data_IF_820219938745
#
_entry.id   IF_820219938745
#
_cell.length_a   1.000
_cell.length_b   1.000
_cell.length_c   1.000
_cell.angle_alpha   90.00
_cell.angle_beta   90.00
_cell.angle_gamma   90.00
#
_symmetry.space_group_name_H-M   'P 1'
#
loop_
_entity.id
_entity.type
_entity.pdbx_description
1 polymer ?
#
# COMPACT_ATOMS: atom_id res chain seq x y z
N UNK A 1 2.84 -12.07 -3.17
CA UNK A 1 3.35 -11.31 -2.44
C UNK A 1 2.08 -10.10 -1.91
N UNK A 2 2.40 -9.32 -0.70
CA UNK A 2 1.24 -8.62 0.03
C UNK A 2 1.40 -7.51 -0.58
N UNK A 3 0.36 -6.75 -1.00
CA UNK A 3 0.18 -5.10 -1.09
C UNK A 3 0.48 -4.34 0.03
N UNK A 4 1.35 -3.20 -0.53
CA UNK A 4 1.91 -2.23 0.55
C UNK A 4 1.49 -0.50 -0.08
N UNK A 5 1.00 0.24 0.44
CA UNK A 5 0.79 1.38 -0.13
C UNK A 5 1.58 2.37 0.81
N UNK A 6 2.38 3.41 0.15
CA UNK A 6 2.80 4.34 1.37
C UNK A 6 1.81 5.34 2.01
N UNK A 7 1.84 5.49 3.14
CA UNK A 7 0.52 5.57 3.85
C UNK A 7 0.32 7.51 3.57
N UNK A 8 1.38 8.35 3.10
CA UNK A 8 0.94 9.81 2.58
C UNK A 8 -0.22 9.47 1.38
N UNK A 9 0.10 8.80 0.66
CA UNK A 9 -1.09 7.93 -0.27
C UNK A 9 -2.36 8.01 0.23
N UNK A 10 -2.52 7.63 1.24
CA UNK A 10 -3.50 7.59 1.70
C UNK A 10 -4.42 8.36 2.62
N UNK A 11 -5.92 8.79 2.48
CA UNK A 11 -6.78 9.66 3.37
C UNK A 11 -6.35 9.05 4.64
N UNK A 12 -6.56 7.46 4.93
CA UNK A 12 -7.02 7.03 6.39
C UNK A 12 -7.06 5.58 6.35
N UNK A 13 -6.31 4.70 7.60
CA UNK A 13 -6.45 3.21 7.41
C UNK A 13 -7.48 3.25 8.33
N UNK A 14 -8.36 2.24 8.12
CA UNK A 14 -9.41 1.56 8.97
C UNK A 14 -9.72 0.19 9.78
N UNK A 15 -9.35 -0.04 10.83
CA UNK A 15 -9.56 -1.29 11.49
C UNK A 15 -10.77 -1.72 11.72
N UNK A 16 -11.52 -2.94 10.81
CA UNK A 16 -12.26 -3.24 10.74
C UNK A 16 -12.29 -4.65 11.71
N UNK A 17 -12.61 -4.73 13.01
CA UNK A 17 -12.19 -5.88 13.57
C UNK A 17 -13.39 -6.87 13.37
N UNK A 18 -13.35 -8.65 13.90
CA UNK A 18 -14.64 -9.33 13.83
C UNK A 18 -14.76 -9.64 11.97
N UNK A 19 -15.72 -10.80 12.08
CA UNK A 19 -15.97 -11.25 10.89
C UNK A 19 -16.67 -10.51 9.97
N UNK A 20 -16.40 -9.47 8.89
CA UNK A 20 -16.18 -8.76 7.98
C UNK A 20 -16.57 -8.93 6.76
N UNK A 21 -16.56 -10.54 6.14
CA UNK A 21 -16.97 -10.94 4.94
C UNK A 21 -18.56 -10.64 4.54
N UNK A 22 -19.62 -10.58 5.36
CA UNK A 22 -20.71 -10.11 4.75
C UNK A 22 -21.13 -8.69 3.75
N UNK A 23 -20.00 -7.80 4.45
CA UNK A 23 -19.90 -6.49 4.00
C UNK A 23 -18.83 -6.37 2.45
N UNK A 24 -17.79 -6.95 3.32
CA UNK A 24 -16.14 -6.69 2.46
C UNK A 24 -15.52 -7.91 1.67
N UNK A 25 -16.62 -8.80 1.18
CA UNK A 25 -16.10 -10.03 0.57
C UNK A 25 -15.39 -10.92 2.01
N UNK A 26 -14.67 -11.86 1.14
CA UNK A 26 -13.41 -12.79 1.71
C UNK A 26 -12.57 -12.12 2.52
N UNK A 27 -12.59 -12.21 4.15
CA UNK A 27 -12.17 -11.94 4.93
C UNK A 27 -11.61 -12.47 6.25
N UNK A 28 -10.46 -12.59 6.81
CA UNK A 28 -9.90 -13.33 7.55
C UNK A 28 -11.01 -13.38 8.99
N UNK A 29 -11.53 -14.45 10.22
CA UNK A 29 -12.47 -13.94 10.84
C UNK A 29 -11.77 -13.02 12.14
N UNK A 30 -10.63 -12.70 11.82
CA UNK A 30 -10.36 -11.53 13.25
C UNK A 30 -10.34 -9.66 12.33
N UNK A 31 -10.35 -9.94 11.35
CA UNK A 31 -11.13 -8.61 10.62
C UNK A 31 -10.47 -8.16 9.28
N UNK A 32 -10.26 -6.87 8.95
CA UNK A 32 -9.77 -6.35 7.87
C UNK A 32 -8.52 -5.05 8.43
N UNK A 33 -8.12 -4.87 7.13
CA UNK A 33 -7.64 -3.10 7.20
C UNK A 33 -7.87 -3.09 5.87
N UNK A 34 -8.87 -1.48 6.18
CA UNK A 34 -9.29 -0.99 5.09
C UNK A 34 -8.43 0.02 4.05
N UNK A 35 -7.92 0.18 3.69
CA UNK A 35 -6.74 1.56 3.41
C UNK A 35 -7.35 2.24 2.42
N UNK A 36 -8.31 3.52 2.73
CA UNK A 36 -9.09 4.45 1.87
C UNK A 36 -7.85 5.45 1.12
N UNK A 37 -7.92 5.27 -0.28
CA UNK A 37 -6.78 6.69 -0.74
C UNK A 37 -7.64 7.49 -0.89
N UNK A 38 -6.47 9.21 -1.39
CA UNK A 38 -7.17 10.16 -1.16
C UNK A 38 -7.81 10.69 -2.49
N UNK A 39 -9.18 11.86 -1.95
CA UNK A 39 -9.79 11.58 -3.28
C UNK A 39 -9.69 13.25 -3.96
N UNK A 40 -9.84 13.75 -4.95
CA UNK A 40 -10.17 15.09 -5.39
C UNK A 40 -10.87 15.84 -3.88
N UNK A 41 -10.28 16.97 -4.27
CA UNK A 41 -11.00 18.14 -3.16
C UNK A 41 -11.54 19.58 -3.95
N UNK A 42 -12.71 19.86 -3.37
CA UNK A 42 -13.43 21.22 -4.08
C UNK A 42 -12.45 22.26 -3.82
N UNK A 43 -11.95 21.80 -3.11
CA UNK A 43 -11.00 23.48 -2.42
C UNK A 43 -9.34 23.22 -3.29
N UNK A 44 -9.26 24.15 -3.57
CA UNK A 44 -7.56 23.60 -3.64
C UNK A 44 -6.91 23.47 -2.19
N UNK A 45 -5.71 22.50 -2.91
CA UNK A 45 -4.95 22.29 -2.01
C UNK A 45 -3.39 21.76 -2.59
N UNK A 46 -2.47 22.01 -2.07
CA UNK A 46 -1.41 22.41 -2.54
C UNK A 46 0.08 21.92 -1.41
N UNK A 47 0.23 20.97 -1.59
CA UNK A 47 1.17 20.47 0.00
C UNK A 47 2.75 19.84 -0.84
N UNK A 48 4.09 20.32 -0.48
CA UNK A 48 5.31 19.74 -0.68
C UNK A 48 5.84 19.65 0.17
N UNK A 49 6.67 18.53 0.69
CA UNK A 49 7.41 17.70 1.79
C UNK A 49 8.73 17.68 1.40
N UNK A 50 9.43 17.96 2.10
CA UNK A 50 10.94 16.95 2.36
C UNK A 50 11.30 17.07 3.58
N UNK A 51 12.08 15.68 3.86
CA UNK A 51 12.42 14.92 5.21
C UNK A 51 13.78 14.89 4.99
N UNK A 52 14.51 14.55 6.08
CA UNK A 52 16.00 14.21 6.23
C UNK A 52 16.02 13.76 7.67
N UNK A 53 17.02 12.59 7.47
CA UNK A 53 16.95 11.99 8.38
C UNK A 53 18.23 11.34 8.60
N UNK A 54 18.59 10.41 9.42
CA UNK A 54 19.64 9.28 10.30
C UNK A 54 19.30 8.45 8.92
N UNK A 55 20.93 7.60 8.72
CA UNK A 55 20.96 6.45 7.39
C UNK A 55 20.66 7.29 6.48
N UNK A 56 20.96 8.37 6.01
CA UNK A 56 20.96 8.93 4.46
C UNK A 56 19.87 9.26 3.79
N UNK A 57 18.93 8.98 5.16
CA UNK A 57 17.09 9.24 4.57
C UNK A 57 16.79 10.61 3.73
N UNK A 58 16.58 10.75 2.95
CA UNK A 58 15.77 11.80 1.83
C UNK A 58 14.09 11.09 1.68
N UNK A 59 13.63 11.81 1.74
CA UNK A 59 12.26 11.35 1.30
C UNK A 59 11.28 13.02 0.91
N UNK A 60 10.73 13.12 -0.31
CA UNK A 60 9.63 13.83 -0.84
C UNK A 60 8.66 13.85 -0.93
N UNK A 61 7.93 14.58 -0.52
CA UNK A 61 6.41 14.66 -0.82
C UNK A 61 5.62 15.29 -1.59
N UNK A 62 4.38 15.20 -2.18
CA UNK A 62 3.41 16.21 -2.90
C UNK A 62 2.48 15.53 -3.05
N UNK A 63 1.58 16.81 -2.46
CA UNK A 63 -0.38 16.80 -2.81
C UNK A 63 -1.01 17.51 -3.60
N UNK A 64 -1.45 17.49 -4.74
CA UNK A 64 -1.61 18.86 -5.46
C UNK A 64 -3.38 18.10 -5.92
N UNK A 65 -4.41 19.05 -5.25
CA UNK A 65 -5.49 18.60 -5.67
C UNK A 65 -6.65 20.28 -5.69
N UNK A 66 -7.96 19.66 -6.46
CA UNK A 66 -8.96 21.34 -6.63
C UNK A 66 -9.55 21.17 -7.85
N UNK A 67 -10.32 22.13 -8.15
CA UNK A 67 -11.48 22.23 -9.35
C UNK A 67 -10.82 22.15 -10.55
N UNK A 68 -10.59 21.75 -11.43
CA UNK A 68 -10.72 22.11 -12.82
C UNK A 68 -10.98 23.09 -13.59
N UNK A 69 -12.31 23.36 -13.31
CA UNK A 69 -13.52 24.21 -13.90
C UNK A 69 -13.89 25.47 -12.88
N UNK A 70 -14.71 26.60 -13.27
CA UNK A 70 -15.41 27.20 -12.56
C UNK A 70 -16.68 26.84 -11.80
N UNK A 71 -16.93 25.48 -12.64
CA UNK A 71 -18.55 25.37 -11.85
C UNK A 71 -17.93 24.14 -11.04
N UNK A 72 -16.74 23.90 -10.73
CA UNK A 72 -16.65 22.45 -9.88
C UNK A 72 -16.83 21.10 -10.39
N UNK A 73 -17.15 20.72 -11.46
CA UNK A 73 -18.05 20.02 -11.85
C UNK A 73 -16.76 18.42 -12.20
N UNK A 74 -15.49 19.00 -12.25
CA UNK A 74 -14.18 18.36 -12.92
C UNK A 74 -13.22 18.64 -11.53
N UNK A 75 -12.77 17.41 -11.15
CA UNK A 75 -11.88 18.15 -9.40
C UNK A 75 -10.56 16.92 -10.04
N UNK A 76 -9.19 17.41 -9.61
CA UNK A 76 -8.28 16.18 -9.78
C UNK A 76 -7.25 16.39 -8.02
N UNK A 77 -6.55 15.08 -8.03
CA UNK A 77 -5.34 15.49 -7.04
C UNK A 77 -4.70 13.90 -7.84
N UNK A 78 -3.15 14.76 -7.25
CA UNK A 78 -1.87 14.42 -7.37
C UNK A 78 -1.28 13.30 -6.71
N UNK A 79 -0.72 12.83 -6.21
CA UNK A 79 -0.52 12.45 -4.89
C UNK A 79 1.02 11.68 -5.36
N UNK A 80 2.37 12.34 -4.54
CA UNK A 80 3.64 11.62 -5.05
C UNK A 80 4.15 11.60 -3.97
N UNK A 81 5.29 10.79 -3.64
CA UNK A 81 6.22 10.09 -3.01
C UNK A 81 7.60 9.56 -3.42
N UNK A 82 8.67 10.38 -3.38
CA UNK A 82 9.90 9.26 -3.60
C UNK A 82 10.80 9.15 -2.53
N UNK A 83 11.24 8.38 -1.94
CA UNK A 83 12.08 7.45 -0.89
C UNK A 83 13.48 7.21 -0.83
N UNK A 84 14.61 7.64 -0.39
CA UNK A 84 15.36 7.11 -0.60
C UNK A 84 16.54 6.84 0.90
N UNK A 85 16.59 5.59 1.55
CA UNK A 85 17.43 5.65 2.89
C UNK A 85 18.80 4.48 2.95
N UNK A 86 19.60 4.31 3.74
CA UNK A 86 20.26 3.13 4.14
C UNK A 86 19.26 2.58 5.23
N UNK A 87 19.38 0.82 4.63
CA UNK A 87 18.47 0.03 6.00
C UNK A 87 19.58 -0.05 7.20
N UNK A 88 18.94 -0.18 7.90
CA UNK A 88 19.77 -0.93 9.62
C UNK A 88 20.77 -1.53 9.28
N UNK A 89 20.46 -2.86 8.34
CA UNK A 89 21.84 -3.21 8.01
C UNK A 89 22.85 -3.00 7.44
N UNK A 90 24.31 -3.45 7.16
CA UNK A 90 25.21 -3.06 6.09
C UNK A 90 24.98 -3.37 4.96
N UNK A 91 25.19 -2.05 3.68
CA UNK A 91 25.08 -2.80 2.53
C UNK A 91 23.46 -2.57 2.39
N UNK A 92 22.30 -2.51 2.95
CA UNK A 92 21.13 -2.27 2.20
C UNK A 92 20.94 -1.00 2.44
N UNK A 93 19.58 -1.13 1.59
CA UNK A 93 18.88 0.64 1.07
C UNK A 93 17.25 -0.25 0.32
N UNK A 94 16.85 1.39 0.97
CA UNK A 94 15.21 1.37 0.53
C UNK A 94 14.91 2.48 -0.33
N UNK A 95 14.20 2.16 -1.39
CA UNK A 95 13.87 3.24 -2.10
C UNK A 95 12.51 2.93 -2.33
N UNK A 96 11.77 4.20 -2.89
CA UNK A 96 10.63 3.85 -2.98
C UNK A 96 9.80 5.21 -3.95
N UNK A 97 9.23 5.00 -5.05
CA UNK A 97 8.86 5.83 -5.94
C UNK A 97 7.40 5.53 -5.67
N UNK A 98 6.09 6.65 -5.20
CA UNK A 98 5.19 5.97 -5.72
C UNK A 98 4.12 7.15 -6.42
N UNK A 99 3.16 7.11 -6.94
CA UNK A 99 1.84 8.06 -7.52
C UNK A 99 0.68 7.65 -7.26
N UNK A 100 -0.15 8.28 -6.88
CA UNK A 100 -1.64 8.16 -6.93
C UNK A 100 -2.51 9.51 -7.52
N UNK A 101 -2.54 9.42 -8.95
CA UNK A 101 -3.18 10.16 -9.80
C UNK A 101 -5.18 10.06 -9.15
N UNK A 102 -5.66 10.91 -8.93
CA UNK A 102 -7.31 10.34 -8.95
C UNK A 102 -7.80 12.19 -10.15
N UNK A 103 -9.41 11.78 -10.88
CA UNK A 103 -10.18 12.63 -11.01
C UNK A 103 -11.19 12.59 -10.68
N UNK A 104 -12.56 13.08 -10.55
CA UNK A 104 -13.48 13.12 -10.24
C UNK A 104 -14.36 14.00 -10.99
N UNK A 105 -15.26 13.72 -11.94
CA UNK A 105 -16.33 14.11 -12.66
C UNK A 105 -17.87 14.03 -12.03
N UNK A 106 -18.17 15.46 -11.38
CA UNK A 106 -19.32 15.35 -11.56
C UNK A 106 -20.55 16.65 -11.64
N UNK A 107 -21.16 16.29 -12.96
CA UNK A 107 -22.18 17.11 -13.42
C UNK A 107 -23.08 17.40 -13.24
N UNK A 108 -23.60 16.86 -12.07
CA UNK A 108 -25.06 17.81 -11.22
C UNK A 108 -24.53 17.03 -9.68
N UNK A 109 -25.52 17.68 -8.99
CA UNK A 109 -25.71 17.11 -7.29
C UNK A 109 -26.40 15.34 -7.23
N UNK A 110 -26.97 14.70 -8.11
CA UNK A 110 -26.82 12.84 -7.94
C UNK A 110 -26.02 12.36 -8.88
N UNK A 111 -25.05 12.68 -9.73
CA UNK A 111 -24.03 11.82 -10.11
C UNK A 111 -22.15 12.49 -10.12
N UNK A 112 -21.85 11.38 -9.66
CA UNK A 112 -20.53 11.29 -9.36
C UNK A 112 -19.66 10.10 -10.02
N UNK A 113 -18.54 10.52 -10.25
CA UNK A 113 -17.70 9.20 -11.18
C UNK A 113 -16.69 9.93 -10.76
N UNK A 114 -15.48 8.95 -9.53
CA UNK A 114 -13.98 8.94 -9.43
C UNK A 114 -13.30 8.07 -10.35
N UNK A 115 -12.63 8.23 -10.57
CA UNK A 115 -11.59 6.88 -11.44
C UNK A 115 -10.13 7.47 -10.56
N UNK A 116 -9.51 6.92 -10.13
CA UNK A 116 -8.24 6.64 -9.46
C UNK A 116 -7.12 5.54 -10.49
N UNK A 117 -6.14 6.26 -10.09
CA UNK A 117 -4.80 5.77 -10.70
C UNK A 117 -4.02 5.20 -9.33
N UNK A 118 -2.91 4.32 -9.26
CA UNK A 118 -1.78 4.02 -8.72
C UNK A 118 -1.26 3.54 -9.24
N UNK A 119 0.74 3.66 -8.85
CA UNK A 119 1.62 3.19 -9.33
C UNK A 119 2.65 3.30 -8.40
N UNK A 120 3.19 2.31 -7.41
CA UNK A 120 4.18 1.77 -6.75
C UNK A 120 5.61 1.29 -6.79
N UNK A 121 6.64 1.48 -7.43
CA UNK A 121 7.76 0.50 -7.37
C UNK A 121 8.68 0.69 -5.72
N UNK A 122 8.64 -0.06 -5.42
CA UNK A 122 10.06 -0.50 -4.56
C UNK A 122 11.40 -1.42 -4.80
N UNK A 123 12.15 -0.17 -5.52
CA UNK A 123 13.52 -1.49 -6.34
C UNK A 123 14.50 -1.98 -5.49
N UNK A 124 14.98 -1.23 -4.31
CA UNK A 124 15.59 -2.19 -3.13
C UNK A 124 14.31 -1.86 -2.02
N UNK A 125 14.33 -2.98 -1.16
CA UNK A 125 13.39 -2.70 -0.25
C UNK A 125 14.26 -3.89 0.53
N UNK A 126 14.38 -3.04 2.31
CA UNK A 126 14.84 -4.19 3.01
C UNK A 126 15.05 -5.91 2.49
N UNK A 127 15.62 -6.61 2.73
CA UNK A 127 15.84 -8.09 2.85
C UNK A 127 15.09 -8.70 4.23
N UNK A 128 14.63 -9.88 4.55
CA UNK A 128 14.65 -10.48 5.83
C UNK A 128 16.39 -10.58 6.62
N UNK A 129 17.09 -9.89 6.82
CA UNK A 129 18.05 -10.59 7.91
C UNK A 129 17.46 -11.24 8.76
N UNK A 130 18.51 -12.26 9.17
CA UNK A 130 18.27 -13.27 10.75
C UNK A 130 19.75 -13.36 10.78
N UNK A 131 19.55 -13.38 12.66
CA UNK A 131 20.89 -13.62 13.31
C UNK A 131 20.98 -14.82 14.09
N UNK A 132 22.13 -15.46 13.80
CA UNK A 132 22.06 -16.58 15.29
C UNK A 132 21.82 -16.34 16.63
N UNK A 133 20.96 -17.23 17.47
CA UNK A 133 20.55 -17.23 18.63
C UNK A 133 22.11 -16.60 19.73
N UNK A 134 23.11 -17.65 19.29
CA UNK A 134 24.66 -17.32 19.64
C UNK A 134 25.27 -16.17 19.50
N UNK A 135 25.70 -15.15 20.33
CA UNK A 135 26.42 -13.96 20.33
C UNK A 135 25.15 -12.70 20.10
N UNK A 136 23.82 -12.96 20.26
CA UNK A 136 22.20 -12.03 20.47
C UNK A 136 22.03 -12.14 21.59
N UNK A 137 21.21 -13.53 21.70
CA UNK A 137 20.13 -13.50 22.92
C UNK A 137 20.81 -14.91 23.88
N UNK A 138 21.69 -15.84 23.36
CA UNK A 138 22.59 -16.49 23.74
C UNK A 138 24.36 -16.38 23.89
N UNK A 139 24.60 -16.78 24.84
CA UNK A 139 26.38 -16.74 24.62
C UNK A 139 27.28 -17.18 24.18
N UNK A 140 27.85 -16.63 23.18
CA UNK A 140 28.74 -16.41 22.23
C UNK A 140 30.27 -16.56 22.98
N UNK A 141 31.15 -17.57 22.80
CA UNK A 141 32.56 -17.36 23.30
C UNK A 141 33.23 -16.25 22.81
N UNK A 142 32.98 -15.84 21.51
CA UNK A 142 33.90 -15.11 20.82
C UNK A 142 33.14 -13.23 20.51
N UNK A 143 32.07 -13.31 21.70
CA UNK A 143 31.57 -11.85 22.13
C UNK A 143 29.84 -11.68 21.42
N UNK A 144 29.57 -10.49 21.28
CA UNK A 144 27.96 -10.09 20.48
C UNK A 144 28.45 -10.10 19.06
N UNK A 145 27.32 -10.51 18.16
CA UNK A 145 27.31 -10.17 17.19
C UNK A 145 26.68 -8.79 16.83
N UNK A 146 27.69 -7.66 15.84
CA UNK A 146 27.04 -6.33 15.88
C UNK A 146 25.64 -6.31 15.53
N UNK A 147 24.89 -5.36 15.72
CA UNK A 147 23.38 -4.85 15.53
C UNK A 147 23.08 -4.89 14.07
N UNK A 148 24.33 -4.24 13.29
CA UNK A 148 24.25 -3.78 12.09
C UNK A 148 24.40 -4.84 11.43
N UNK A 149 25.00 -5.82 11.78
CA UNK A 149 25.38 -7.30 11.14
C UNK A 149 24.67 -7.73 9.96
N UNK A 150 24.90 -8.23 9.07
CA UNK A 150 23.89 -8.63 7.40
C UNK A 150 24.49 -9.63 7.05
N UNK A 151 23.33 -11.17 6.83
CA UNK A 151 23.72 -12.29 6.97
C UNK A 151 23.74 -12.82 5.28
N UNK A 152 22.98 -11.81 4.55
CA UNK A 152 22.93 -12.12 3.38
C UNK A 152 24.38 -11.46 2.55
N UNK A 153 23.92 -11.68 1.64
CA UNK A 153 25.12 -11.83 -0.06
C UNK A 153 25.00 -10.53 -0.79
N UNK A 154 25.77 -9.20 -0.51
CA UNK A 154 25.46 -8.08 -1.15
C UNK A 154 25.98 -8.05 -2.71
N UNK A 155 24.76 -8.28 -3.58
CA UNK A 155 25.06 -8.50 -5.20
C UNK A 155 24.21 -9.25 -5.84
N UNK A 156 24.12 -10.39 -4.89
CA UNK A 156 22.83 -11.47 -4.96
C UNK A 156 21.57 -10.73 -4.47
N UNK A 157 21.62 -10.51 -3.26
CA UNK A 157 19.94 -9.72 -2.82
C UNK A 157 19.56 -9.05 -3.88
N UNK A 158 17.99 -8.97 -3.50
CA UNK A 158 17.00 -8.66 -4.29
C UNK A 158 15.87 -8.68 -3.84
N UNK A 159 15.37 -6.90 -4.02
CA UNK A 159 13.84 -7.24 -3.53
C UNK A 159 12.91 -5.88 -3.85
N UNK A 160 12.69 -6.54 -5.53
CA UNK A 160 12.03 -5.16 -6.59
C UNK A 160 10.63 -5.89 -6.56
N UNK A 161 9.92 -4.74 -6.12
CA UNK A 161 8.33 -5.17 -5.91
C UNK A 161 7.66 -3.96 -6.34
N UNK A 162 6.96 -4.10 -7.43
CA UNK A 162 6.10 -3.12 -8.45
C UNK A 162 4.44 -3.67 -7.71
N UNK A 163 3.53 -2.34 -7.87
CA UNK A 163 2.22 -2.35 -7.77
C UNK A 163 1.69 -1.16 -8.60
N UNK A 164 0.83 -1.81 -9.46
CA UNK A 164 -0.39 -0.48 -10.49
C UNK A 164 -1.89 -0.42 -10.24
N UNK A 165 -2.59 0.05 -10.02
CA UNK A 165 -3.86 0.14 -9.67
C UNK A 165 -5.05 0.68 -10.66
N UNK A 166 -5.86 0.70 -10.95
CA UNK A 166 -6.95 1.40 -11.71
C UNK A 166 -8.05 1.17 -10.31
N UNK A 167 -8.90 1.93 -10.29
CA UNK A 167 -10.08 1.90 -9.88
C UNK A 167 -11.08 2.62 -10.03
N UNK A 168 -12.35 2.87 -9.72
CA UNK A 168 -13.41 3.17 -10.07
C UNK A 168 -14.58 3.09 -9.31
N UNK A 169 -15.34 4.64 -8.96
CA UNK A 169 -16.16 4.96 -8.19
C UNK A 169 -17.47 5.26 -8.73
N UNK A 170 -18.63 4.78 -8.66
CA UNK A 170 -19.54 5.79 -9.60
C UNK A 170 -20.94 5.49 -8.75
N UNK A 171 -21.14 6.58 -8.24
CA UNK A 171 -22.68 6.99 -7.50
C UNK A 171 -23.55 7.29 -8.27
N UNK A 172 -24.81 7.37 -8.70
CA UNK A 172 -26.22 7.90 -9.24
C UNK A 172 -27.17 7.79 -8.45
N UNK A 173 -27.95 9.12 -8.06
CA UNK A 173 -29.36 9.04 -7.99
C UNK A 173 -30.15 9.16 -8.91
N UNK A 174 -30.85 8.74 -8.98
CA UNK A 174 -32.61 8.58 -10.23
C UNK A 174 -33.56 9.68 -9.88
N UNK A 175 -33.87 9.55 -8.43
CA UNK A 175 -35.03 9.78 -8.00
C UNK A 175 -34.89 9.83 -6.14
N UNK A 176 -35.83 9.78 -5.86
CA UNK A 176 -35.44 9.91 -4.11
C UNK A 176 -35.98 8.24 -4.15
N UNK A 177 -36.30 7.17 -4.63
CA UNK A 177 -36.78 6.24 -4.65
C UNK A 177 -35.21 5.14 -5.47
N UNK A 178 -34.73 5.47 -5.84
CA UNK A 178 -33.65 4.58 -6.66
C UNK A 178 -32.18 5.48 -6.83
N UNK A 179 -31.00 4.50 -6.07
CA UNK A 179 -30.43 4.86 -6.00
C UNK A 179 -28.76 4.18 -6.65
N UNK A 180 -27.83 3.88 -7.47
CA UNK A 180 -26.92 2.64 -7.79
C UNK A 180 -25.41 3.33 -7.88
N UNK A 181 -24.90 2.52 -6.94
CA UNK A 181 -23.35 2.29 -6.71
C UNK A 181 -22.68 1.63 -7.29
N UNK A 182 -21.54 1.60 -8.15
CA UNK A 182 -20.37 0.85 -8.96
C UNK A 182 -19.38 0.98 -8.29
N UNK A 183 -18.27 0.23 -7.74
CA UNK A 183 -17.40 -0.16 -7.66
C UNK A 183 -16.49 -0.80 -8.13
N UNK A 184 -15.24 -0.79 -8.53
CA UNK A 184 -14.20 -1.64 -9.42
C UNK A 184 -13.04 -1.46 -9.30
N UNK A 185 -12.03 -2.50 -8.64
CA UNK A 185 -10.42 -2.37 -8.83
C UNK A 185 -10.25 -3.50 -9.57
N UNK A 186 -9.13 -3.17 -10.34
CA UNK A 186 -7.80 -3.89 -10.91
C UNK A 186 -6.63 -3.29 -9.87
N UNK A 187 -5.76 -4.29 -9.97
CA UNK A 187 -4.67 -4.38 -8.96
C UNK A 187 -4.17 -5.59 -9.42
N UNK A 188 -2.52 -5.45 -9.97
CA UNK A 188 -1.30 -6.20 -10.25
C UNK A 188 -0.44 -5.58 -8.93
N UNK A 189 0.46 -6.98 -8.29
CA UNK A 189 1.73 -7.28 -7.76
C UNK A 189 2.18 -8.06 -8.70
N UNK A 190 3.52 -7.60 -8.27
CA UNK A 190 4.71 -8.17 -8.84
C UNK A 190 5.69 -7.99 -8.08
N UNK A 191 6.36 -8.82 -7.86
CA UNK A 191 7.73 -8.79 -6.64
C UNK A 191 9.01 -9.95 -6.96
N UNK A 192 9.91 -9.50 -7.20
CA UNK A 192 11.21 -10.54 -7.48
C UNK A 192 12.17 -10.23 -5.93
N UNK A 193 12.26 -11.53 -5.63
CA UNK A 193 12.59 -12.09 -4.46
C UNK A 193 14.21 -12.45 -4.55
N UNK A 194 15.13 -12.39 -3.69
CA UNK A 194 16.98 -13.02 -3.89
C UNK A 194 17.28 -12.57 -2.74
N UNK A 195 17.21 -14.03 -1.95
CA UNK A 195 17.98 -13.32 -0.63
C UNK A 195 18.49 -14.72 -0.49
N UNK A 196 19.76 -14.32 0.79
CA UNK A 196 20.53 -15.59 1.75
C UNK A 196 20.54 -15.04 2.66
N UNK A 197 19.82 -16.29 3.82
CA UNK A 197 19.54 -15.67 5.11
C UNK A 197 20.70 -16.88 5.80
N UNK A 198 20.81 -16.43 7.26
CA UNK A 198 21.55 -16.97 8.26
C UNK A 198 20.68 -18.55 8.07
N UNK A 199 21.30 -19.59 8.46
CA UNK A 199 20.58 -20.79 8.46
C UNK A 199 21.38 -21.51 9.80
N UNK A 200 21.97 -21.11 10.86
CA UNK A 200 22.60 -21.17 12.02
C UNK A 200 23.86 -20.90 12.03
N UNK A 201 24.64 -21.34 13.05
CA UNK A 201 26.09 -21.49 13.54
C UNK A 201 26.39 -22.69 13.77
N UNK A 202 27.87 -23.28 13.04
CA UNK A 202 28.58 -24.39 13.24
C UNK A 202 29.15 -24.82 14.96
N UNK A 203 29.46 -25.50 15.04
CA UNK A 203 30.06 -25.80 17.00
C UNK A 203 31.06 -25.11 17.09
N UNK A 204 31.64 -24.12 15.88
CA UNK A 204 32.96 -23.52 16.13
C UNK A 204 32.48 -21.91 16.80
N UNK A 205 31.14 -21.38 16.81
CA UNK A 205 30.40 -20.73 16.66
C UNK A 205 30.85 -19.13 16.14
N UNK A 206 31.64 -19.73 14.74
CA UNK A 206 32.23 -18.69 13.85
C UNK A 206 31.74 -19.05 12.64
N UNK A 207 31.44 -20.16 12.28
CA UNK A 207 30.90 -20.43 10.70
C UNK A 207 29.69 -20.16 10.94
N UNK A 208 28.66 -19.19 9.61
CA UNK A 208 27.98 -19.11 9.89
C UNK A 208 27.08 -19.80 8.18
N UNK A 209 26.53 -21.12 8.84
CA UNK A 209 25.97 -21.57 7.51
C UNK A 209 24.62 -21.06 7.20
N UNK A 210 24.26 -20.76 5.60
CA UNK A 210 23.57 -19.68 5.07
C UNK A 210 22.71 -20.58 3.84
N UNK A 211 21.75 -20.28 3.88
CA UNK A 211 20.68 -20.54 2.96
C UNK A 211 20.32 -19.45 1.99
N UNK A 212 19.54 -20.37 1.06
CA UNK A 212 18.92 -19.32 -0.61
C UNK A 212 17.55 -19.64 -0.68
N UNK A 213 16.93 -18.38 -0.59
CA UNK A 213 15.65 -18.43 -1.39
C UNK A 213 15.60 -17.47 -2.56
N UNK A 214 15.09 -17.76 -3.32
CA UNK A 214 14.47 -16.69 -4.98
C UNK A 214 13.39 -16.95 -5.18
N UNK A 215 12.52 -16.10 -5.64
CA UNK A 215 11.01 -16.22 -5.56
C UNK A 215 10.88 -14.98 -6.71
N UNK A 216 9.55 -15.50 -7.62
CA UNK A 216 9.45 -14.86 -8.70
C UNK A 216 7.67 -14.76 -9.05
N UNK A 217 7.10 -13.67 -8.39
CA UNK A 217 5.27 -13.33 -8.16
C UNK A 217 4.95 -12.37 -8.79
N UNK A 218 4.06 -13.05 -9.27
CA UNK A 218 2.99 -12.25 -10.01
C UNK A 218 1.46 -12.15 -9.31
N UNK A 219 0.60 -11.32 -9.54
CA UNK A 219 -0.68 -10.98 -8.61
C UNK A 219 -1.35 -10.06 -9.47
N UNK A 220 -2.50 -10.75 -10.17
CA UNK A 220 -3.40 -9.92 -10.53
C UNK A 220 -5.18 -9.86 -9.28
N UNK A 221 -5.20 -9.23 -9.37
CA UNK A 221 -6.89 -8.77 -8.22
C UNK A 221 -8.12 -8.20 -8.71
N UNK A 222 -9.39 -8.57 -9.10
CA UNK A 222 -10.22 -7.95 -9.81
C UNK A 222 -11.26 -7.65 -8.47
N UNK A 223 -11.36 -6.66 -8.02
CA UNK A 223 -12.54 -6.49 -6.94
C UNK A 223 -13.85 -5.73 -7.58
N UNK A 224 -15.02 -6.33 -7.75
CA UNK A 224 -16.62 -5.77 -8.12
C UNK A 224 -17.43 -5.37 -7.01
N UNK A 225 -17.98 -4.03 -6.35
CA UNK A 225 -18.95 -3.85 -5.80
C UNK A 225 -20.19 -2.94 -6.37
N UNK A 226 -21.19 -3.79 -6.58
CA UNK A 226 -22.22 -3.12 -7.02
C UNK A 226 -23.36 -3.54 -6.34
N UNK A 227 -24.24 -1.92 -6.01
CA UNK A 227 -25.25 -1.96 -5.20
C UNK A 227 -26.59 -0.86 -6.14
N UNK A 228 -28.02 -1.67 -5.78
CA UNK A 228 -29.04 -0.79 -6.27
C UNK A 228 -29.64 -0.59 -5.28
N UNK A 229 -30.02 -0.09 -4.78
CA UNK A 229 -30.86 0.66 -3.53
C UNK A 229 -32.26 1.50 -4.38
N UNK A 230 -33.57 0.74 -3.51
CA UNK A 230 -34.82 1.29 -3.38
C UNK A 230 -35.58 1.40 -2.38
N UNK A 231 -35.91 2.69 -2.42
CA UNK A 231 -36.82 3.07 -1.39
C UNK A 231 -38.22 2.94 -1.91
N UNK A 232 -38.95 1.93 -1.28
CA UNK A 232 -40.67 2.05 -1.78
C UNK A 232 -41.40 1.86 -0.34
N UNK A 233 -42.96 2.74 -0.58
CA UNK A 233 -43.30 2.59 0.32
C UNK A 233 -44.70 1.62 0.53
N UNK A 234 -45.09 0.93 1.27
CA UNK A 234 -46.42 0.06 1.22
C UNK A 234 -47.36 0.72 2.30
N UNK A 235 -48.05 1.05 1.91
CA UNK A 235 -48.91 1.32 2.94
C UNK A 235 -48.24 2.11 4.40
N UNK A 236 -48.36 1.62 5.58
CA UNK A 236 -47.39 2.49 6.52
C UNK A 236 -46.19 2.02 6.72
N UNK A 237 -45.59 0.88 5.87
CA UNK A 237 -44.38 0.14 5.54
C UNK A 237 -43.64 0.96 4.68
N UNK A 238 -42.04 1.29 5.21
CA UNK A 238 -41.00 1.56 4.82
C UNK A 238 -40.23 0.66 3.92
N UNK A 239 -39.22 0.16 3.00
CA UNK A 239 -39.18 -0.64 2.48
C UNK A 239 -37.52 -0.14 1.88
N UNK A 240 -36.21 -0.45 2.60
CA UNK A 240 -35.45 -0.05 1.60
C UNK A 240 -34.13 -1.20 1.40
#
# INVERSE_FOLDING_TARGET
ASPQIDPFLLERVEVLKGPTSVLYGQSPAGGLLNQVGKRPTATPRNEVGVEFGTNDHVRGTADFSGPIDAEGKFLYRFSAVGLSEDGQFRTTENERVALAPSFTWRPDADTSLTLFGFYQRDPRSNSYGGVPPEGTVLPNPFGRIPVDFYDGEPGFEQFDRTQKSVAYDFDKRFDDTWSVRLNGRWLRTEADYDSVYANGLAPDFRTLFRGVATSREAMDSYTLDNQVEGRLTTGPVNHT
#
